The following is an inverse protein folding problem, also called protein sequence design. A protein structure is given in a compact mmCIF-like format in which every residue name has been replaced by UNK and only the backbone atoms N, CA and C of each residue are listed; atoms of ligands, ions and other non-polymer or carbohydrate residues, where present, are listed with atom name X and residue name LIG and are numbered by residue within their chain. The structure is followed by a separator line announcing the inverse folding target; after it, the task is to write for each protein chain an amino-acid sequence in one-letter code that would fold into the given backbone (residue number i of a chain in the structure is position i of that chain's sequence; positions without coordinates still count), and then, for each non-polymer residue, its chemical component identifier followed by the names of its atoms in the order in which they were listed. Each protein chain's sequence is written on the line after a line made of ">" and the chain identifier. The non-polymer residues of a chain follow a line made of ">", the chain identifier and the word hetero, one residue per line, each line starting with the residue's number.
data_IF_984364998181
#
_entry.id   IF_984364998181
#
_cell.length_a   1.000
_cell.length_b   1.000
_cell.length_c   1.000
_cell.angle_alpha   90.00
_cell.angle_beta   90.00
_cell.angle_gamma   90.00
#
_symmetry.space_group_name_H-M   'P 1'
#
loop_
_entity.id
_entity.type
_entity.pdbx_description
1 polymer ?
#
# COMPACT_ATOMS: atom_id res chain seq x y z
N UNK A 1 -3.73 0.94 -26.58
CA UNK A 1 -2.67 1.73 -25.38
C UNK A 1 -1.42 0.91 -25.75
N UNK A 2 -0.23 1.38 -25.42
CA UNK A 2 1.11 1.07 -25.58
C UNK A 2 1.98 1.38 -26.62
N UNK A 3 1.77 2.74 -26.68
CA UNK A 3 3.28 2.87 -27.22
C UNK A 3 4.36 4.27 -26.19
N UNK A 4 3.39 5.08 -26.26
CA UNK A 4 3.88 6.04 -25.01
C UNK A 4 4.04 4.97 -23.74
N UNK A 5 3.35 4.08 -23.11
CA UNK A 5 4.03 3.62 -21.59
C UNK A 5 5.21 2.36 -21.97
N UNK A 6 5.42 1.73 -23.11
CA UNK A 6 6.74 1.24 -23.15
C UNK A 6 8.17 2.46 -24.07
N UNK A 7 7.47 3.28 -24.50
CA UNK A 7 8.95 4.34 -24.44
C UNK A 7 9.33 5.17 -23.24
N UNK A 8 8.66 4.66 -22.05
CA UNK A 8 8.78 5.33 -20.80
C UNK A 8 9.94 4.74 -19.88
N UNK A 9 11.35 5.28 -20.30
CA UNK A 9 11.89 3.97 -19.24
C UNK A 9 12.18 4.72 -17.73
N UNK A 10 10.94 5.60 -17.05
CA UNK A 10 10.84 5.81 -15.58
C UNK A 10 10.54 4.37 -14.94
N UNK A 11 10.84 3.96 -14.22
CA UNK A 11 10.63 2.51 -13.65
C UNK A 11 9.47 3.52 -12.59
N UNK A 12 8.50 2.90 -12.71
CA UNK A 12 7.36 3.44 -11.53
C UNK A 12 8.02 3.28 -10.20
N UNK A 13 7.99 4.40 -8.89
CA UNK A 13 7.90 4.13 -7.95
C UNK A 13 7.34 3.19 -7.11
N UNK A 14 7.65 1.88 -6.80
CA UNK A 14 6.20 0.74 -6.69
C UNK A 14 6.48 0.78 -4.93
N UNK A 15 5.65 0.44 -3.95
CA UNK A 15 5.26 0.11 -2.86
C UNK A 15 4.51 -0.93 -2.52
N UNK A 16 4.40 -1.40 -1.39
CA UNK A 16 3.54 -2.73 -0.64
C UNK A 16 3.58 -2.19 -0.11
N UNK A 17 2.42 -3.08 0.79
CA UNK A 17 1.96 -2.92 2.26
C UNK A 17 1.36 -4.48 2.35
N UNK A 18 1.97 -4.52 3.44
CA UNK A 18 1.53 -5.88 4.52
C UNK A 18 0.58 -5.97 5.26
N UNK A 19 0.06 -6.94 5.95
CA UNK A 19 -1.10 -6.70 7.02
C UNK A 19 -0.21 -8.20 8.00
N UNK A 20 -0.04 -8.31 8.97
CA UNK A 20 0.40 -9.79 9.91
C UNK A 20 -0.80 -10.31 10.95
N UNK A 21 -0.81 -11.59 11.35
CA UNK A 21 -1.31 -11.77 12.41
C UNK A 21 -0.63 -13.37 12.87
N UNK A 22 -0.98 -13.28 14.33
CA UNK A 22 -0.42 -14.23 14.96
C UNK A 22 -1.27 -15.34 15.63
N UNK A 23 -1.00 -16.50 15.26
CA UNK A 23 -1.83 -17.64 16.20
C UNK A 23 -1.30 -17.88 17.71
N UNK A 24 -2.55 -18.16 18.51
CA UNK A 24 -3.47 -17.91 18.86
C UNK A 24 -3.83 -16.07 19.28
N UNK A 25 -3.40 -15.82 19.25
CA UNK A 25 -3.40 -13.88 19.20
C UNK A 25 -4.69 -13.68 18.66
N UNK A 26 -4.49 -13.58 17.73
CA UNK A 26 -5.17 -12.77 16.47
C UNK A 26 -6.33 -13.68 15.55
N UNK A 27 -6.69 -15.03 16.66
CA UNK A 27 -7.37 -15.96 16.36
C UNK A 27 -7.16 -17.02 16.00
N UNK A 28 -8.19 -17.98 16.45
CA UNK A 28 -7.82 -19.56 16.84
C UNK A 28 -8.37 -20.72 15.33
N UNK A 29 -8.85 -19.35 14.27
CA UNK A 29 -9.39 -20.21 13.20
C UNK A 29 -8.72 -19.59 12.07
N UNK A 30 -8.04 -20.21 10.47
CA UNK A 30 -7.84 -19.72 9.26
C UNK A 30 -8.74 -17.95 9.21
N UNK A 31 -9.76 -18.17 9.02
CA UNK A 31 -10.53 -17.66 8.67
C UNK A 31 -10.08 -16.11 9.28
N UNK A 32 -10.17 -16.59 11.40
CA UNK A 32 -10.17 -15.14 11.87
C UNK A 32 -8.71 -14.65 11.58
N UNK A 33 -7.63 -15.43 11.55
CA UNK A 33 -6.12 -14.98 11.30
C UNK A 33 -6.15 -14.05 10.13
N UNK A 34 -6.43 -14.69 8.82
CA UNK A 34 -7.10 -14.06 7.69
C UNK A 34 -7.61 -12.68 7.74
N UNK A 35 -8.68 -12.42 8.35
CA UNK A 35 -9.93 -11.27 8.66
C UNK A 35 -8.51 -10.20 9.23
N UNK A 36 -7.96 -10.85 10.43
CA UNK A 36 -7.06 -9.65 11.16
C UNK A 36 -6.13 -9.33 10.02
N UNK A 37 -4.91 -10.23 9.93
CA UNK A 37 -3.95 -9.87 8.50
C UNK A 37 -4.48 -8.78 7.13
N UNK A 38 -5.72 -8.94 6.49
CA UNK A 38 -6.48 -7.90 5.85
C UNK A 38 -6.90 -6.61 6.33
N UNK A 39 -7.05 -6.99 7.92
CA UNK A 39 -7.62 -5.32 8.39
C UNK A 39 -5.93 -4.12 8.88
N UNK A 40 -5.17 -5.40 8.99
CA UNK A 40 -4.15 -4.67 8.99
C UNK A 40 -3.45 -4.34 7.59
N UNK A 41 -3.72 -4.81 6.82
CA UNK A 41 -2.74 -4.32 5.70
C UNK A 41 -3.78 -3.49 4.88
N UNK A 42 -4.97 -3.32 4.84
CA UNK A 42 -5.93 -1.98 4.97
C UNK A 42 -5.83 -0.73 5.32
N UNK A 43 -5.34 -0.88 6.83
CA UNK A 43 -4.85 0.37 7.84
C UNK A 43 -3.88 0.83 6.76
N UNK A 44 -2.81 -0.45 6.97
CA UNK A 44 -1.16 0.34 6.31
C UNK A 44 -1.14 1.12 5.22
N UNK A 45 -2.68 0.48 4.14
CA UNK A 45 -2.95 1.12 2.69
C UNK A 45 -3.28 2.71 3.11
N UNK A 46 -4.20 2.78 3.84
CA UNK A 46 -4.67 4.32 4.16
C UNK A 46 -3.54 5.07 4.67
N UNK A 47 -2.92 4.35 5.70
CA UNK A 47 -1.66 5.26 6.08
C UNK A 47 -0.55 5.50 5.11
N UNK A 48 -0.59 5.12 4.47
CA UNK A 48 0.76 5.15 2.94
C UNK A 48 -0.08 6.40 2.25
N UNK A 49 -1.25 6.00 1.95
CA UNK A 49 -1.93 7.15 0.96
C UNK A 49 -2.12 8.49 1.56
N UNK A 50 -2.73 8.69 3.14
CA UNK A 50 -2.14 10.04 3.61
C UNK A 50 -0.90 10.71 3.83
N UNK A 51 0.14 9.99 3.81
CA UNK A 51 1.18 10.11 3.86
C UNK A 51 1.53 10.30 2.04
N UNK A 52 1.53 9.98 1.37
CA UNK A 52 1.30 10.38 -0.02
C UNK A 52 0.63 11.51 -0.75
N UNK A 53 -0.48 11.80 0.06
CA UNK A 53 -1.78 12.85 -0.33
C UNK A 53 -0.73 14.48 0.99
N UNK A 54 -0.05 13.77 1.30
CA UNK A 54 0.64 14.92 2.10
C UNK A 54 2.24 15.73 1.38
N UNK A 55 2.50 14.74 0.72
CA UNK A 55 4.07 14.85 -0.13
C UNK A 55 3.86 15.25 -1.21
N UNK A 56 2.77 15.59 -1.59
CA UNK A 56 2.38 16.94 -3.13
C UNK A 56 3.67 17.68 -3.17
N UNK A 57 4.09 17.53 -4.27
CA UNK A 57 5.04 18.73 -4.74
C UNK A 57 4.78 20.42 -4.31
N UNK A 58 5.55 21.03 -3.03
CA UNK A 58 5.76 22.31 -3.52
C UNK A 58 6.61 22.63 -4.88
N UNK A 59 6.26 22.84 -5.55
CA UNK A 59 7.56 22.56 -6.80
C UNK A 59 6.74 23.26 -8.07
N UNK A 60 5.50 24.63 -7.93
CA UNK A 60 5.82 25.55 -9.53
C UNK A 60 5.09 26.89 -9.28
N UNK A 61 7.06 27.55 -8.82
CA UNK A 61 6.67 28.87 -8.67
C UNK A 61 7.85 29.46 -9.06
N UNK A 62 8.13 29.26 -10.38
CA UNK A 62 9.10 30.12 -11.34
C UNK A 62 8.41 30.72 -12.47
#
# INVERSE_FOLDING_TARGET
>A
INARLMADEESPRLSVSAGVAVYPRDGATAEKLLTSADRELYRNKAAARAATAAAAPVGELV
#
